data_IF_707810051178
#
_entry.id   IF_707810051178
#
_cell.length_a   1.000
_cell.length_b   1.000
_cell.length_c   1.000
_cell.angle_alpha   90.00
_cell.angle_beta   90.00
_cell.angle_gamma   90.00
#
_symmetry.space_group_name_H-M   'P 1'
#
loop_
_entity.id
_entity.type
_entity.pdbx_description
1 polymer ?
#
# COMPACT_ATOMS: atom_id res chain seq x y z
N UNK A 1 -14.44 11.05 -1.26
CA UNK A 1 -14.10 9.39 -1.42
C UNK A 1 -13.19 8.98 -2.15
N UNK A 2 -12.32 9.12 -2.58
CA UNK A 2 -10.61 9.10 -3.02
C UNK A 2 -10.19 7.20 -3.64
N UNK A 3 -11.12 7.15 -4.83
CA UNK A 3 -11.35 6.42 -5.36
C UNK A 3 -9.80 5.73 -5.55
N UNK A 4 -9.20 4.07 -5.00
CA UNK A 4 -7.71 4.07 -5.81
C UNK A 4 -7.66 2.82 -6.68
N UNK A 5 -7.11 2.61 -7.46
CA UNK A 5 -7.08 1.36 -8.57
C UNK A 5 -5.91 0.95 -7.81
N UNK A 6 -6.13 -0.14 -7.57
CA UNK A 6 -5.14 -1.20 -7.13
C UNK A 6 -4.80 -2.53 -7.78
N UNK A 7 -3.78 -3.11 -8.63
CA UNK A 7 -4.40 -4.49 -9.01
C UNK A 7 -3.60 -5.53 -8.03
N UNK A 8 -4.74 -5.96 -7.19
CA UNK A 8 -4.31 -6.83 -5.98
C UNK A 8 -3.84 -7.98 -7.10
N UNK A 9 -4.69 -8.72 -7.52
CA UNK A 9 -3.68 -10.20 -7.79
C UNK A 9 -2.41 -10.47 -8.40
N UNK A 10 -2.38 -8.92 -9.40
CA UNK A 10 -0.84 -9.13 -9.95
C UNK A 10 0.28 -8.84 -8.54
N UNK A 11 -0.63 -8.55 -7.81
CA UNK A 11 0.56 -8.17 -6.62
C UNK A 11 0.59 -9.70 -5.64
N UNK A 12 -0.38 -10.31 -5.71
CA UNK A 12 -0.52 -11.41 -4.99
C UNK A 12 0.55 -12.16 -5.57
N UNK A 13 -0.04 -12.54 -7.39
CA UNK A 13 0.82 -13.27 -7.74
C UNK A 13 2.09 -13.34 -7.72
N UNK A 14 2.85 -11.85 -7.45
CA UNK A 14 4.18 -11.57 -7.70
C UNK A 14 4.95 -11.93 -6.53
N UNK A 15 3.78 -11.63 -5.46
CA UNK A 15 4.78 -12.16 -4.04
C UNK A 15 4.15 -13.42 -3.25
N UNK A 16 3.59 -14.43 -4.60
CA UNK A 16 3.33 -15.82 -3.99
C UNK A 16 2.30 -15.27 -2.61
N UNK A 17 1.46 -14.58 -2.68
CA UNK A 17 0.76 -14.76 -1.34
C UNK A 17 -0.88 -14.79 -1.73
N UNK A 18 -1.14 -16.27 -0.63
CA UNK A 18 -2.24 -16.58 -0.72
C UNK A 18 -3.59 -15.75 -0.86
N UNK A 19 -4.87 -16.02 -1.64
CA UNK A 19 -5.80 -14.95 -1.54
C UNK A 19 -6.84 -14.98 -0.26
N UNK A 20 -6.26 -14.39 0.79
CA UNK A 20 -6.80 -14.19 2.05
C UNK A 20 -6.46 -12.84 2.35
N UNK A 21 -7.76 -12.50 3.89
CA UNK A 21 -7.64 -11.29 4.54
C UNK A 21 -6.14 -10.56 4.53
N UNK A 22 -5.53 -11.45 5.32
CA UNK A 22 -3.97 -11.00 5.36
C UNK A 22 -3.24 -10.66 4.64
N UNK A 23 -3.56 -11.05 3.26
CA UNK A 23 -2.66 -10.51 1.65
C UNK A 23 -3.21 -9.33 1.52
N UNK A 24 -4.73 -9.17 1.54
CA UNK A 24 -5.51 -7.98 1.07
C UNK A 24 -4.91 -6.94 1.98
N UNK A 25 -5.14 -7.23 3.32
CA UNK A 25 -4.37 -5.89 4.18
C UNK A 25 -3.33 -5.30 4.08
N UNK A 26 -2.23 -6.31 4.04
CA UNK A 26 -0.38 -5.92 3.46
C UNK A 26 -0.02 -4.81 2.14
N UNK A 27 -1.11 -5.25 1.26
CA UNK A 27 -1.22 -5.04 0.19
C UNK A 27 -1.36 -3.22 0.45
N UNK A 28 -3.05 -3.30 1.00
CA UNK A 28 -4.04 -1.88 1.50
C UNK A 28 -2.69 -1.15 2.03
N UNK A 29 -2.17 -1.81 3.34
CA UNK A 29 -1.36 -0.94 4.12
C UNK A 29 -0.26 -0.18 3.39
N UNK A 30 0.54 -0.78 2.13
CA UNK A 30 1.23 -0.28 1.30
C UNK A 30 0.76 1.20 0.46
N UNK A 31 -0.43 0.92 0.31
CA UNK A 31 -0.88 2.04 -0.77
C UNK A 31 -1.79 3.62 -0.22
N UNK A 32 -1.74 2.70 1.38
CA UNK A 32 -1.84 3.77 2.51
C UNK A 32 -1.07 4.62 2.57
N UNK A 33 -0.25 4.03 2.89
CA UNK A 33 1.43 4.51 3.34
C UNK A 33 1.61 5.37 2.27
N UNK A 34 2.20 5.18 0.61
CA UNK A 34 1.84 5.88 -0.43
C UNK A 34 1.59 7.50 -0.38
N UNK A 35 -0.09 7.06 0.46
CA UNK A 35 -1.07 8.39 0.23
C UNK A 35 -0.68 9.23 1.70
N UNK A 36 0.30 8.36 2.71
CA UNK A 36 0.78 9.43 3.32
C UNK A 36 1.63 9.92 3.20
N UNK A 37 2.94 9.68 2.52
CA UNK A 37 4.04 10.36 1.97
C UNK A 37 3.52 11.59 1.04
N UNK A 38 2.15 10.73 0.17
CA UNK A 38 1.74 12.33 -0.03
C UNK A 38 1.02 13.67 0.48
N UNK A 39 0.57 12.93 1.39
CA UNK A 39 0.05 14.01 2.01
C UNK A 39 1.45 14.78 3.46
N UNK A 40 2.12 14.22 3.66
CA UNK A 40 3.39 14.81 4.70
C UNK A 40 3.71 15.78 3.36
N UNK A 41 4.03 15.63 2.03
CA UNK A 41 4.61 16.81 1.62
C UNK A 41 3.96 17.83 0.89
N UNK A 42 2.16 17.67 1.14
CA UNK A 42 1.18 18.87 0.87
C UNK A 42 1.22 19.72 2.36
N UNK A 43 2.33 19.91 3.19
CA UNK A 43 2.42 20.56 4.26
C UNK A 43 1.59 20.49 5.85
N UNK A 44 0.87 19.56 5.60
CA UNK A 44 -0.41 19.65 6.43
C UNK A 44 0.39 18.55 7.67
N UNK A 45 1.27 19.28 8.41
CA UNK A 45 1.83 19.28 9.59
C UNK A 45 0.84 18.49 10.66
N UNK A 46 -0.75 18.54 10.67
CA UNK A 46 -1.30 18.11 11.29
C UNK A 46 -1.54 16.23 11.57
N UNK A 47 -0.81 15.95 12.97
CA UNK A 47 -0.97 14.59 13.06
C UNK A 47 -2.03 14.33 12.96
N UNK A 48 -3.35 15.06 13.71
CA UNK A 48 -4.72 14.14 13.59
C UNK A 48 -5.20 14.20 12.26
N UNK A 49 -4.97 14.98 11.43
CA UNK A 49 -5.01 14.57 9.92
C UNK A 49 -4.71 13.31 9.40
N UNK A 50 -3.43 13.21 9.74
CA UNK A 50 -2.66 11.97 9.19
C UNK A 50 -3.47 10.69 9.78
N UNK A 51 -3.39 10.58 11.15
CA UNK A 51 -4.41 9.17 11.61
C UNK A 51 -5.48 9.25 11.20
N UNK A 52 -6.52 10.22 10.89
CA UNK A 52 -7.52 10.49 10.80
C UNK A 52 -7.84 9.75 9.10
N UNK A 53 -7.01 10.31 8.10
CA UNK A 53 -6.99 9.44 6.85
C UNK A 53 -6.89 8.26 7.01
N UNK A 54 -5.75 8.07 7.80
CA UNK A 54 -5.17 6.66 7.67
C UNK A 54 -6.38 5.41 8.60
N UNK A 55 -6.71 5.70 9.80
CA UNK A 55 -8.28 5.12 10.09
C UNK A 55 -9.48 5.51 8.99
N UNK A 56 -9.60 6.51 8.46
CA UNK A 56 -11.13 6.29 7.13
C UNK A 56 -10.83 5.47 6.44
N UNK A 57 -9.36 5.47 5.64
CA UNK A 57 -8.96 4.43 4.80
C UNK A 57 -9.23 2.82 5.42
N UNK A 58 -8.66 3.02 6.31
CA UNK A 58 -8.79 1.39 7.04
C UNK A 58 -10.24 0.67 7.22
N UNK A 59 -11.09 1.91 7.71
CA UNK A 59 -12.12 1.48 7.23
C UNK A 59 -12.84 0.70 6.06
N UNK A 60 -12.79 1.95 5.51
CA UNK A 60 -13.25 1.62 3.96
C UNK A 60 -13.06 -0.02 3.56
N UNK A 61 -11.49 -0.69 3.55
CA UNK A 61 -10.79 -1.25 2.80
C UNK A 61 -10.76 -2.82 4.20
N UNK A 62 -11.39 -2.34 4.98
CA UNK A 62 -12.07 -3.43 6.18
C UNK A 62 -13.55 -3.76 5.41
N UNK A 63 -14.50 -2.63 5.07
CA UNK A 63 -16.06 -3.03 3.94
C UNK A 63 -15.20 -3.78 3.48
N UNK A 64 -14.20 -3.41 2.31
CA UNK A 64 -13.99 -4.12 0.96
C UNK A 64 -13.42 -5.81 1.23
N UNK A 65 -12.89 -6.04 1.76
CA UNK A 65 -12.01 -6.94 2.33
C UNK A 65 -13.22 -7.96 2.77
N UNK A 66 -14.12 -7.32 3.76
CA UNK A 66 -15.66 -8.22 3.68
C UNK A 66 -16.55 -8.52 3.00
N UNK A 67 -16.46 -7.67 1.54
CA UNK A 67 -16.81 -7.96 0.48
C UNK A 67 -16.34 -9.04 -0.38
N UNK A 68 -15.00 -9.43 -0.44
CA UNK A 68 -14.39 -10.01 -1.35
C UNK A 68 -14.31 -11.30 -0.98
N UNK A 69 -14.31 -11.35 0.61
CA UNK A 69 -14.02 -12.29 1.49
C UNK A 69 -15.09 -13.19 2.17
N UNK A 70 -16.51 -12.41 1.93
CA UNK A 70 -17.76 -12.96 2.17
C UNK A 70 -18.22 -14.54 2.37
N UNK A 71 -16.91 -15.12 1.73
CA UNK A 71 -16.70 -16.94 1.87
C UNK A 71 -16.13 -17.61 2.37
N UNK A 72 -15.16 -16.90 3.11
CA UNK A 72 -13.95 -17.40 4.29
C UNK A 72 -15.02 -17.12 5.77
N UNK A 73 -14.19 -18.15 6.22
CA UNK A 73 -15.01 -18.44 7.64
C UNK A 73 -14.16 -17.13 8.76
N UNK A 74 -15.23 -16.32 9.18
CA UNK A 74 -15.56 -15.08 10.21
C UNK A 74 -13.99 -15.13 11.20
N UNK A 75 -13.28 -15.55 11.19
CA UNK A 75 -12.13 -16.24 12.11
C UNK A 75 -10.74 -15.15 12.22
N UNK A 76 -10.86 -14.23 11.67
CA UNK A 76 -9.20 -13.47 11.90
C UNK A 76 -9.92 -11.85 11.69
N UNK A 77 -10.95 -11.68 11.86
CA UNK A 77 -10.78 -9.85 11.80
C UNK A 77 -10.11 -9.46 13.23
N UNK A 78 -8.97 -9.18 13.50
CA UNK A 78 -7.84 -8.92 13.98
C UNK A 78 -8.84 -7.56 14.80
N UNK A 79 -8.22 -7.60 16.43
CA UNK A 79 -9.39 -6.58 16.56
C UNK A 79 -8.17 -5.26 16.08
N UNK A 80 -9.19 -4.00 16.08
CA UNK A 80 -8.71 -2.71 15.48
C UNK A 80 -7.46 -2.02 15.86
N UNK A 81 -6.86 -2.43 17.08
CA UNK A 81 -5.94 -2.47 17.92
C UNK A 81 -4.58 -2.67 17.21
N UNK A 82 -4.83 -3.97 17.02
CA UNK A 82 -3.52 -5.02 16.70
C UNK A 82 -3.44 -4.30 15.23
N UNK A 83 -4.29 -3.89 14.45
CA UNK A 83 -3.93 -3.40 13.39
C UNK A 83 -3.33 -1.87 12.88
N UNK A 84 -4.04 -1.04 14.22
CA UNK A 84 -3.12 -0.30 13.80
C UNK A 84 -1.78 -0.10 14.40
N UNK A 85 -1.67 -1.22 15.71
CA UNK A 85 0.04 -1.71 15.73
C UNK A 85 0.72 -2.08 14.48
N UNK A 86 0.44 -2.92 14.18
CA UNK A 86 0.49 -3.29 12.65
C UNK A 86 1.08 -2.37 11.54
N UNK A 87 0.00 -1.38 11.73
CA UNK A 87 0.17 -0.70 10.66
C UNK A 87 1.76 1.01 11.18
N UNK A 88 1.27 1.54 12.63
CA UNK A 88 2.38 2.15 13.03
C UNK A 88 3.61 1.13 12.53
N UNK A 89 3.87 0.01 12.88
CA UNK A 89 5.04 -0.76 12.68
C UNK A 89 5.69 -0.49 11.17
N UNK A 90 4.94 -0.74 10.24
CA UNK A 90 4.88 -1.30 9.23
C UNK A 90 5.55 0.45 8.21
N UNK A 91 4.76 1.42 8.96
CA UNK A 91 4.89 2.64 8.02
C UNK A 91 6.13 3.11 8.94
N UNK A 92 6.46 3.24 10.09
CA UNK A 92 7.78 3.46 10.87
C UNK A 92 9.23 2.56 10.10
N UNK A 93 9.06 1.18 10.17
CA UNK A 93 9.90 0.49 9.51
C UNK A 93 10.23 0.62 8.09
N UNK A 94 9.04 0.86 7.02
CA UNK A 94 9.38 1.19 5.56
C UNK A 94 10.04 2.97 5.62
N UNK A 95 9.28 3.52 6.48
CA UNK A 95 10.00 5.31 6.31
C UNK A 95 11.21 5.20 6.68
N UNK A 96 11.79 4.31 7.78
CA UNK A 96 13.08 4.51 7.65
C UNK A 96 13.73 3.72 6.83
N UNK A 97 13.79 2.79 6.25
CA UNK A 97 14.42 1.80 5.64
C UNK A 97 14.56 2.91 4.32
N UNK A 98 13.30 3.59 4.24
CA UNK A 98 13.15 4.24 2.15
C UNK A 98 14.03 5.41 2.28
N UNK A 99 14.98 5.81 3.58
CA UNK A 99 16.00 6.69 3.38
C UNK A 99 17.58 6.05 3.61
N UNK A 100 17.60 4.88 3.64
CA UNK A 100 18.55 4.07 3.59
C UNK A 100 18.50 3.60 2.36
N UNK A 101 19.49 1.94 2.12
CA UNK A 101 19.87 1.51 1.18
C UNK A 101 18.37 0.72 0.69
N UNK A 102 18.51 0.24 -0.95
CA UNK A 102 17.58 -0.60 -1.23
C UNK A 102 17.39 -2.17 -0.85
N UNK A 103 19.12 -2.51 -0.44
CA UNK A 103 18.64 -3.76 0.63
C UNK A 103 18.38 -3.75 1.84
N UNK A 104 18.34 -2.26 2.63
CA UNK A 104 17.49 -2.58 3.77
C UNK A 104 16.18 -2.53 3.53
N UNK A 105 15.93 -1.54 2.62
CA UNK A 105 14.04 -1.83 2.24
C UNK A 105 14.09 -3.02 2.17
N UNK A 106 14.39 -3.99 1.15
CA UNK A 106 14.35 -5.53 0.51
C UNK A 106 14.06 -6.08 1.79
N UNK A 107 14.89 -6.10 2.88
CA UNK A 107 14.84 -6.85 3.79
C UNK A 107 13.41 -6.89 4.68
N UNK A 108 13.07 -5.37 4.85
CA UNK A 108 11.77 -4.66 5.46
C UNK A 108 11.20 -4.96 4.87
N UNK A 109 10.72 -5.14 3.34
CA UNK A 109 9.50 -5.61 2.54
C UNK A 109 9.34 -7.22 2.66
N UNK A 110 10.31 -7.75 2.65
CA UNK A 110 10.75 -9.54 2.41
C UNK A 110 10.10 -10.09 4.26
N UNK A 111 10.75 -9.09 4.88
CA UNK A 111 9.94 -9.28 6.54
C UNK A 111 8.66 -8.82 6.11
N UNK A 112 7.45 -8.38 5.26
CA UNK A 112 6.53 -7.75 5.92
C UNK A 112 5.83 -8.42 5.08
N UNK A 113 6.03 -8.80 3.57
CA UNK A 113 5.42 -9.31 2.99
C UNK A 113 5.40 -10.96 2.70
N UNK A 114 6.24 -11.21 2.37
CA UNK A 114 6.81 -12.95 2.20
C UNK A 114 6.74 -13.83 3.16
N UNK A 115 5.87 -13.73 4.07
CA UNK A 115 5.57 -14.45 5.02
C UNK A 115 5.23 -16.16 5.00
N UNK A 116 4.20 -16.00 3.74
CA UNK A 116 3.25 -17.06 3.33
C UNK A 116 4.45 -18.19 2.62
N UNK A 117 5.26 -17.73 2.07
CA UNK A 117 5.78 -18.72 1.24
C UNK A 117 7.89 -18.27 1.03
N UNK A 118 8.57 -18.91 0.39
CA UNK A 118 9.89 -18.57 -0.15
C UNK A 118 9.16 -17.74 -0.99
N UNK A 119 9.18 -16.47 -1.70
CA UNK A 119 9.23 -15.53 -2.21
C UNK A 119 10.86 -15.14 -3.39
N UNK A 120 10.72 -16.02 -4.75
CA UNK A 120 12.39 -15.73 -5.37
C UNK A 120 12.59 -14.54 -5.34
N UNK A 121 13.68 -14.10 -4.87
CA UNK A 121 14.70 -13.11 -4.67
C UNK A 121 14.00 -11.71 -5.92
N UNK A 122 14.21 -12.19 -7.29
CA UNK A 122 13.41 -11.41 -8.74
C UNK A 122 12.22 -11.06 -8.38
N UNK A 123 11.58 -11.94 -7.81
CA UNK A 123 10.07 -11.24 -7.37
C UNK A 123 10.19 -10.32 -6.23
N UNK A 124 10.98 -10.80 -5.57
CA UNK A 124 11.25 -9.70 -4.17
C UNK A 124 11.98 -8.04 -4.84
N UNK A 125 12.67 -8.25 -6.20
CA UNK A 125 13.61 -6.72 -6.26
C UNK A 125 12.49 -6.40 -7.71
N UNK A 126 11.49 -7.10 -8.31
CA UNK A 126 10.30 -6.54 -8.96
C UNK A 126 9.58 -5.75 -7.90
N UNK A 127 9.31 -5.95 -7.28
CA UNK A 127 8.63 -5.66 -5.92
C UNK A 127 8.74 -3.85 -5.41
N UNK A 128 10.43 -4.14 -4.72
CA UNK A 128 11.26 -3.11 -4.49
C UNK A 128 11.03 -1.86 -5.55
N UNK A 129 11.44 -2.35 -6.98
CA UNK A 129 11.23 -1.38 -7.62
C UNK A 129 9.58 -1.19 -7.62
N UNK A 130 8.52 -1.86 -7.79
CA UNK A 130 7.66 -1.12 -7.93
C UNK A 130 7.23 -0.09 -6.97
N UNK A 131 7.68 -0.31 -5.27
CA UNK A 131 7.86 0.34 -4.60
C UNK A 131 8.89 1.97 -4.81
N UNK A 132 9.63 1.83 -5.23
CA UNK A 132 10.66 2.98 -5.32
C UNK A 132 9.78 3.71 -6.20
N UNK A 133 9.24 3.25 -7.48
CA UNK A 133 9.06 4.02 -8.77
C UNK A 133 7.57 4.67 -8.19
N UNK A 134 6.30 4.13 -7.23
CA UNK A 134 5.42 4.52 -6.97
C UNK A 134 5.73 5.63 -5.69
N UNK A 135 6.41 5.91 -5.03
CA UNK A 135 7.40 6.94 -4.15
C UNK A 135 7.89 8.33 -5.12
N UNK A 136 8.80 7.48 -5.83
CA UNK A 136 9.04 8.83 -7.08
C UNK A 136 7.61 9.71 -7.69
N UNK A 137 6.96 8.51 -7.87
CA UNK A 137 5.48 9.50 -8.70
C UNK A 137 4.75 10.19 -7.69
N UNK A 138 4.03 10.00 -6.83
CA UNK A 138 3.89 9.94 -5.57
C UNK A 138 4.31 11.84 -5.60
N UNK A 139 5.83 11.57 -5.19
CA UNK A 139 6.41 13.05 -4.51
C UNK A 139 6.58 13.68 -5.43
N UNK A 140 6.35 13.40 -7.23
CA UNK A 140 6.17 14.52 -8.36
C UNK A 140 4.91 14.85 -8.24
N UNK A 141 3.62 14.11 -8.26
CA UNK A 141 2.31 14.52 -8.19
C UNK A 141 1.97 15.40 -7.99
N UNK A 142 2.68 16.40 -6.52
CA UNK A 142 2.20 17.69 -6.38
C UNK A 142 2.62 18.61 -7.47
N UNK A 143 3.71 18.40 -8.12
CA UNK A 143 3.91 19.83 -8.68
C UNK A 143 2.74 20.10 -9.83
N UNK A 144 1.83 18.98 -10.35
CA UNK A 144 1.27 18.70 -11.17
C UNK A 144 -0.28 18.88 -11.21
N UNK A 145 -0.76 19.46 -10.69
CA UNK A 145 -2.25 19.05 -10.47
C UNK A 145 -3.23 18.43 -9.25
N UNK A 146 -2.47 17.84 -8.32
CA UNK A 146 -3.05 16.87 -8.11
C UNK A 146 -4.73 17.33 -7.13
N UNK A 147 -5.00 18.33 -6.92
CA UNK A 147 -6.17 18.79 -6.40
C UNK A 147 -7.49 19.06 -7.52
N UNK A 148 -7.23 18.83 -8.82
CA UNK A 148 -8.03 18.98 -9.88
C UNK A 148 -8.71 17.80 -10.45
N UNK A 149 -8.47 16.45 -9.50
CA UNK A 149 -9.28 15.25 -9.11
C UNK A 149 -9.26 14.32 -8.44
N UNK A 150 -10.47 13.69 -8.49
CA UNK A 150 -11.23 12.70 -6.96
C UNK A 150 -10.23 11.38 -6.84
N UNK A 151 -9.26 11.35 -7.66
CA UNK A 151 -8.83 10.18 -8.02
C UNK A 151 -7.03 9.76 -8.21
N UNK A 152 -6.83 8.96 -7.01
CA UNK A 152 -5.29 8.85 -7.33
C UNK A 152 -4.64 7.36 -7.68
N UNK A 153 -3.83 7.26 -8.92
CA UNK A 153 -4.14 6.08 -9.71
C UNK A 153 -2.52 5.83 -8.96
N UNK A 154 -2.17 5.00 -8.97
CA UNK A 154 -1.09 4.15 -8.43
C UNK A 154 -0.05 3.62 -9.57
N UNK A 155 1.34 3.31 -10.30
CA UNK A 155 2.08 3.01 -11.41
C UNK A 155 2.08 1.46 -10.89
N UNK A 156 1.23 0.43 -12.03
CA UNK A 156 1.02 -0.73 -11.99
C UNK A 156 2.57 -1.07 -11.46
N UNK A 157 2.47 -2.41 -11.28
CA UNK A 157 3.25 -3.35 -11.02
C UNK A 157 4.46 -3.33 -11.99
N UNK A 158 4.52 -3.73 -13.27
CA UNK A 158 5.39 -3.62 -14.42
C UNK A 158 5.23 -2.34 -15.26
N UNK A 159 4.43 -1.60 -15.27
CA UNK A 159 4.82 -0.34 -16.41
C UNK A 159 5.07 0.89 -15.86
N UNK A 160 5.33 1.95 -16.18
CA UNK A 160 6.48 3.18 -15.73
C UNK A 160 5.19 3.89 -15.58
N UNK A 161 3.89 3.86 -16.70
CA UNK A 161 3.00 4.65 -16.70
C UNK A 161 1.44 4.06 -16.04
N UNK A 162 0.88 5.35 -15.41
CA UNK A 162 -0.41 4.99 -15.63
C UNK A 162 -1.76 4.59 -16.71
N UNK A 163 -1.95 3.40 -17.44
CA UNK A 163 -2.87 3.36 -18.20
C UNK A 163 -4.60 3.79 -18.18
N UNK A 164 -5.12 5.13 -18.33
CA UNK A 164 -6.00 6.12 -17.87
C UNK A 164 -7.16 4.96 -18.72
N UNK A 165 -6.78 3.81 -19.66
CA UNK A 165 -7.85 3.50 -20.88
C UNK A 165 -9.08 2.94 -20.06
N UNK A 166 -9.00 2.30 -18.45
CA UNK A 166 -9.96 2.06 -17.71
C UNK A 166 -11.01 3.10 -16.35
N UNK A 167 -10.45 4.76 -16.95
CA UNK A 167 -10.87 5.89 -16.07
C UNK A 167 -12.26 5.99 -17.51
N UNK A 168 -13.52 5.61 -16.99
CA UNK A 168 -14.64 5.99 -17.24
C UNK A 168 -15.54 5.12 -16.16
#
# INVERSE_FOLDING_TARGET
MIDISVDFDGIQYELDMPNVFASFERIVLLHIWFLLVLYVQLDSTDVFLRHQLARTMYIDLDLHAQQILSSQSKTHCNQPEELYSEMDTFIFVVDKNLIDDDTVLAAAIWKHFCHFQSTPLERLVTFVTYIRKNIRYVEQLLDENFMKNDYIYFLPLYDDSVNIKFAI
#
